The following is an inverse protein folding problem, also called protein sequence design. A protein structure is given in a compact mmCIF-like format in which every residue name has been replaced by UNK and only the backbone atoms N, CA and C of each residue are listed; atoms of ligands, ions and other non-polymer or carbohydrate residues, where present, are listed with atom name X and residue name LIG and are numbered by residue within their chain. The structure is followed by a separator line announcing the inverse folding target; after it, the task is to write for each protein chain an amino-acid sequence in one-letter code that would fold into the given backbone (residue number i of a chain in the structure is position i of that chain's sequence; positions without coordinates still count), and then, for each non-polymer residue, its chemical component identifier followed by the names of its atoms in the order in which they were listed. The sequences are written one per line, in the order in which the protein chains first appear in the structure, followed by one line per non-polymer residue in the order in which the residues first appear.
data_IF_939452853281
#
_entry.id   IF_939452853281
#
_cell.length_a   1.000
_cell.length_b   1.000
_cell.length_c   1.000
_cell.angle_alpha   90.00
_cell.angle_beta   90.00
_cell.angle_gamma   90.00
#
_symmetry.space_group_name_H-M   'P 1'
#
loop_
_entity.id
_entity.type
_entity.pdbx_description
1 polymer ?
#
# COMPACT_ATOMS: atom_id res chain seq x y z
N UNK A 1 4.33 -0.90 -13.61
CA UNK A 1 4.65 -2.11 -13.47
C UNK A 1 4.50 -2.07 -11.54
N UNK A 2 4.22 -3.15 -11.06
CA UNK A 2 4.13 -3.64 -9.77
C UNK A 2 5.23 -4.29 -9.16
N UNK A 3 6.57 -3.88 -8.67
CA UNK A 3 7.71 -4.44 -8.20
C UNK A 3 7.58 -5.14 -7.07
N UNK A 4 8.06 -6.68 -6.69
CA UNK A 4 7.43 -6.93 -5.50
C UNK A 4 8.49 -8.01 -4.64
N UNK A 5 8.53 -8.29 -3.61
CA UNK A 5 9.90 -9.19 -3.68
C UNK A 5 9.58 -10.71 -4.06
N UNK A 6 10.98 -11.23 -4.21
CA UNK A 6 10.71 -12.77 -4.86
C UNK A 6 9.80 -13.81 -4.05
N UNK A 7 10.23 -13.42 -2.62
CA UNK A 7 8.97 -14.10 -1.98
C UNK A 7 7.91 -13.38 -1.12
N UNK A 8 6.64 -13.90 -1.12
CA UNK A 8 5.37 -13.65 -1.10
C UNK A 8 5.22 -12.58 0.39
N UNK A 9 5.86 -13.24 1.63
CA UNK A 9 5.81 -12.58 3.17
C UNK A 9 7.80 -12.72 3.69
N UNK A 10 8.10 -11.40 3.19
CA UNK A 10 9.55 -10.80 3.65
C UNK A 10 9.32 -9.93 5.15
N UNK A 11 10.54 -10.09 5.60
CA UNK A 11 10.45 -9.69 7.13
C UNK A 11 12.05 -9.17 7.06
N UNK A 12 12.42 -8.16 7.17
CA UNK A 12 13.78 -7.40 7.67
C UNK A 12 14.48 -8.12 9.12
N UNK A 13 16.20 -7.62 8.92
CA UNK A 13 16.57 -8.43 10.11
C UNK A 13 15.66 -8.01 11.81
N UNK A 14 15.00 -7.07 11.74
CA UNK A 14 14.64 -6.19 12.83
C UNK A 14 13.11 -6.78 13.10
N UNK A 15 12.83 -7.67 12.26
CA UNK A 15 11.33 -8.59 12.02
C UNK A 15 10.13 -7.65 11.55
N UNK A 16 10.11 -6.15 11.04
CA UNK A 16 9.56 -5.52 9.98
C UNK A 16 9.03 -6.15 8.89
N UNK A 17 7.62 -5.98 8.42
CA UNK A 17 7.23 -5.86 7.27
C UNK A 17 7.77 -5.49 5.91
N UNK A 18 8.23 -5.91 4.53
CA UNK A 18 8.55 -4.89 3.55
C UNK A 18 7.58 -5.36 2.54
N UNK A 19 7.56 -4.10 1.94
CA UNK A 19 6.83 -3.50 1.56
C UNK A 19 6.21 -4.57 0.34
N UNK A 20 4.82 -5.29 0.74
CA UNK A 20 4.62 -6.47 -0.12
C UNK A 20 4.56 -6.06 -2.00
N UNK A 21 4.37 -5.04 -2.07
CA UNK A 21 4.41 -3.99 -3.81
C UNK A 21 4.21 -2.99 -3.88
N UNK A 22 5.18 -2.60 -4.80
CA UNK A 22 5.76 -0.86 -4.81
C UNK A 22 5.13 -0.65 -6.68
N UNK A 23 3.97 0.24 -6.46
CA UNK A 23 3.64 0.46 -7.78
C UNK A 23 4.93 1.50 -8.36
N UNK A 24 5.32 1.53 -9.49
CA UNK A 24 5.92 2.50 -10.97
C UNK A 24 5.55 2.44 -11.78
N UNK A 25 5.22 3.61 -12.18
CA UNK A 25 4.05 4.04 -12.84
C UNK A 25 4.87 5.03 -14.29
N UNK A 26 4.40 4.08 -15.75
CA UNK A 26 5.19 5.12 -16.57
C UNK A 26 5.36 6.92 -16.55
N UNK A 27 5.73 7.21 -17.54
CA UNK A 27 5.59 8.99 -17.72
C UNK A 27 4.68 9.29 -18.43
N UNK A 28 4.07 8.64 -19.47
CA UNK A 28 2.83 9.48 -19.68
C UNK A 28 1.74 8.80 -18.99
N UNK A 29 1.95 7.92 -18.28
CA UNK A 29 0.31 7.11 -17.30
C UNK A 29 0.01 8.22 -16.44
N UNK A 30 1.23 8.89 -15.77
CA UNK A 30 1.52 9.89 -14.89
C UNK A 30 1.09 11.03 -15.13
N UNK A 31 0.53 11.58 -16.50
CA UNK A 31 -0.02 12.73 -16.75
C UNK A 31 -1.85 12.71 -16.41
N UNK A 32 -1.86 11.06 -15.92
CA UNK A 32 -3.45 11.06 -15.76
C UNK A 32 -3.43 11.52 -14.21
N UNK A 33 -2.71 10.88 -13.69
CA UNK A 33 -2.51 11.55 -12.07
C UNK A 33 -2.13 12.70 -11.40
N UNK A 34 -1.11 13.52 -12.14
CA UNK A 34 -0.79 14.47 -11.98
C UNK A 34 -1.22 15.74 -12.97
N UNK A 35 -1.64 15.93 -14.27
CA UNK A 35 -2.02 16.36 -15.00
C UNK A 35 -1.08 16.26 -16.31
N UNK A 36 -1.35 16.75 -17.19
CA UNK A 36 -0.83 16.52 -18.46
C UNK A 36 0.50 17.88 -18.62
N UNK A 37 0.53 18.59 -17.80
CA UNK A 37 1.57 19.36 -17.42
C UNK A 37 2.96 18.94 -16.50
N UNK A 38 2.42 17.93 -15.47
CA UNK A 38 3.63 17.67 -14.44
C UNK A 38 4.81 17.36 -14.70
N UNK A 39 5.44 17.25 -16.33
CA UNK A 39 7.12 17.50 -16.29
C UNK A 39 7.40 18.67 -16.36
N UNK A 40 6.31 19.95 -16.60
CA UNK A 40 7.83 21.08 -16.83
C UNK A 40 8.34 21.22 -15.73
N UNK A 41 9.89 21.42 -15.78
CA UNK A 41 10.18 21.41 -14.35
C UNK A 41 10.44 22.15 -13.33
N UNK A 42 9.23 23.31 -13.24
CA UNK A 42 8.83 23.84 -11.93
C UNK A 42 7.69 23.04 -11.61
N UNK A 43 6.59 22.34 -12.16
CA UNK A 43 5.75 21.33 -11.54
C UNK A 43 6.92 19.97 -10.98
N UNK A 44 7.35 19.42 -11.96
CA UNK A 44 8.32 18.32 -11.66
C UNK A 44 8.73 18.37 -10.16
N UNK A 45 9.52 19.73 -10.23
CA UNK A 45 10.43 19.95 -9.11
C UNK A 45 9.43 19.56 -7.26
N UNK A 46 8.32 20.62 -7.67
CA UNK A 46 7.63 20.50 -6.75
C UNK A 46 6.90 19.03 -6.15
N UNK A 47 6.34 18.35 -7.57
CA UNK A 47 5.76 17.19 -7.06
C UNK A 47 6.98 15.83 -6.44
N UNK A 48 8.46 16.23 -6.83
CA UNK A 48 9.40 15.33 -5.79
C UNK A 48 9.67 15.09 -4.74
N UNK A 49 8.96 16.53 -4.33
CA UNK A 49 8.78 16.98 -2.57
C UNK A 49 7.45 15.98 -2.15
N UNK A 50 7.83 14.89 -1.89
CA UNK A 50 6.47 14.00 -1.57
C UNK A 50 6.65 13.13 -0.29
N UNK A 51 5.49 12.72 0.39
CA UNK A 51 5.41 11.62 1.56
C UNK A 51 4.92 11.02 1.46
N UNK A 52 5.62 9.52 1.74
CA UNK A 52 5.38 8.17 1.38
C UNK A 52 5.02 7.68 2.29
N UNK A 53 5.47 7.99 3.29
CA UNK A 53 5.91 7.35 4.93
C UNK A 53 4.38 7.09 5.61
N UNK A 54 3.16 7.79 5.29
CA UNK A 54 1.92 7.57 5.58
C UNK A 54 1.86 5.88 4.88
N UNK A 55 1.20 6.10 3.24
CA UNK A 55 0.64 5.44 3.02
C UNK A 55 1.51 4.37 2.38
N UNK A 56 2.62 3.90 3.16
CA UNK A 56 3.27 3.09 3.40
C UNK A 56 3.10 2.30 4.56
N UNK A 57 2.76 2.80 5.85
CA UNK A 57 2.34 2.08 7.15
C UNK A 57 1.08 1.81 6.71
N UNK A 58 0.27 2.48 6.34
CA UNK A 58 -1.30 1.89 5.99
C UNK A 58 -1.16 0.55 5.24
N UNK A 59 -0.40 0.39 4.32
CA UNK A 59 -0.30 -0.77 3.57
C UNK A 59 0.30 -1.72 3.72
N UNK A 60 1.24 -1.54 5.15
CA UNK A 60 1.70 -2.66 5.90
C UNK A 60 0.68 -2.88 6.62
N UNK A 61 0.06 -3.05 7.28
CA UNK A 61 -1.08 -2.51 8.27
C UNK A 61 -1.97 -3.65 7.54
N UNK A 62 -2.38 -2.80 6.79
CA UNK A 62 -4.04 -3.82 5.64
C UNK A 62 -3.02 -4.98 5.32
N UNK A 63 -1.96 -5.27 4.49
CA UNK A 63 -1.75 -6.03 4.73
C UNK A 63 -1.24 -7.16 5.50
N UNK A 64 -0.54 -7.05 6.82
CA UNK A 64 -0.72 -8.01 8.00
C UNK A 64 -2.06 -8.20 8.55
N UNK A 65 -3.17 -7.68 8.40
CA UNK A 65 -4.40 -7.80 8.65
C UNK A 65 -5.63 -8.57 7.57
N UNK A 66 -4.70 -8.77 6.27
CA UNK A 66 -5.30 -9.56 4.92
C UNK A 66 -4.49 -10.76 5.65
N UNK A 67 -3.09 -10.97 6.09
CA UNK A 67 -2.57 -12.59 6.40
C UNK A 67 -3.27 -12.84 7.26
N UNK A 68 -3.75 -12.24 8.51
CA UNK A 68 -3.97 -12.84 9.68
C UNK A 68 -5.66 -12.80 9.41
N UNK A 69 -6.25 -12.24 8.17
CA UNK A 69 -7.91 -12.63 8.29
C UNK A 69 -7.83 -14.21 7.02
N UNK A 70 -6.66 -14.40 6.14
CA UNK A 70 -6.55 -15.46 5.40
C UNK A 70 -5.84 -16.64 6.41
N UNK A 71 -5.15 -16.51 7.37
CA UNK A 71 -4.96 -17.89 8.55
C UNK A 71 -6.02 -18.22 9.69
N UNK A 72 -6.89 -16.98 10.05
CA UNK A 72 -7.98 -17.33 10.54
C UNK A 72 -9.41 -17.80 9.75
N UNK A 73 -9.54 -18.06 8.19
CA UNK A 73 -10.32 -18.44 7.46
C UNK A 73 -9.51 -19.88 7.68
N UNK A 74 -7.97 -20.00 7.22
CA UNK A 74 -7.97 -21.53 6.74
C UNK A 74 -7.40 -22.34 8.24
N UNK A 75 -7.67 -21.93 9.25
CA UNK A 75 -7.82 -22.35 10.53
C UNK A 75 -9.16 -22.67 10.72
N UNK A 76 -10.06 -22.34 10.19
CA UNK A 76 -11.65 -22.60 10.95
C UNK A 76 -12.22 -21.75 11.77
N UNK A 77 -11.49 -20.97 11.87
CA UNK A 77 -12.16 -20.17 13.05
C UNK A 77 -13.28 -19.40 12.88
N UNK A 78 -14.12 -19.07 13.93
CA UNK A 78 -15.90 -18.59 14.02
C UNK A 78 -15.44 -16.70 12.34
N UNK A 79 -16.59 -16.98 11.91
CA UNK A 79 -16.44 -15.70 10.87
C UNK A 79 -16.26 -14.58 11.39
N UNK A 80 -16.88 -14.34 12.39
CA UNK A 80 -16.68 -13.05 13.41
C UNK A 80 -15.50 -12.76 13.69
N UNK A 81 -14.62 -13.51 14.14
CA UNK A 81 -12.92 -13.51 13.73
C UNK A 81 -12.26 -13.29 12.77
N UNK A 82 -12.69 -14.04 11.41
CA UNK A 82 -12.13 -13.56 10.10
C UNK A 82 -12.82 -12.27 9.49
N UNK A 83 -14.08 -12.13 10.08
CA UNK A 83 -14.21 -10.32 9.64
C UNK A 83 -13.58 -9.25 10.32
N UNK A 84 -13.32 -9.44 12.15
CA UNK A 84 -12.75 -8.01 12.69
C UNK A 84 -11.41 -8.25 12.14
N UNK A 85 -10.63 -8.77 11.01
CA UNK A 85 -9.00 -8.69 10.18
C UNK A 85 -9.91 -7.87 9.17
N UNK A 86 -10.63 -8.45 8.38
CA UNK A 86 -11.30 -7.65 7.32
C UNK A 86 -11.77 -6.60 7.32
N UNK A 87 -12.84 -6.31 8.03
CA UNK A 87 -13.32 -5.11 8.72
C UNK A 87 -12.23 -3.55 9.18
N UNK A 88 -11.06 -4.47 9.51
CA UNK A 88 -10.30 -3.55 10.21
C UNK A 88 -9.55 -3.17 9.06
N UNK A 89 -9.12 -3.50 7.88
CA UNK A 89 -8.93 -3.42 6.69
C UNK A 89 -9.45 -2.21 6.04
N UNK A 90 -10.87 -2.29 6.49
CA UNK A 90 -11.75 -1.34 5.26
C UNK A 90 -12.01 -0.26 6.19
N UNK A 91 -11.44 -0.48 7.07
CA UNK A 91 -11.55 0.73 8.39
C UNK A 91 -10.28 1.89 8.02
N UNK A 92 -9.57 1.36 7.85
CA UNK A 92 -7.63 1.91 7.67
C UNK A 92 -7.49 2.50 6.19
N UNK A 93 -8.65 1.64 5.40
CA UNK A 93 -8.51 2.39 3.80
C UNK A 93 -9.48 3.79 3.91
N UNK A 94 -10.59 4.38 5.00
CA UNK A 94 -11.24 5.38 5.38
C UNK A 94 -10.22 6.51 5.80
N UNK A 95 -8.86 6.67 6.24
CA UNK A 95 -7.86 7.36 6.73
C UNK A 95 -7.21 8.32 5.47
N UNK A 96 -7.22 9.92 5.67
CA UNK A 96 -6.85 10.27 4.49
C UNK A 96 -6.15 10.45 3.99
N UNK A 97 -5.46 10.10 2.92
CA UNK A 97 -4.36 10.00 2.09
C UNK A 97 -4.18 11.07 0.81
N UNK A 98 -2.98 11.27 0.27
CA UNK A 98 -3.13 11.76 -1.18
C UNK A 98 -3.55 10.74 -1.88
N UNK A 99 -4.31 11.26 -3.07
CA UNK A 99 -5.30 10.37 -3.94
C UNK A 99 -4.33 9.84 -4.94
N UNK A 100 -3.02 10.95 -5.47
CA UNK A 100 -2.12 10.64 -6.01
C UNK A 100 -1.25 9.51 -5.59
N UNK A 101 -1.37 8.64 -4.67
CA UNK A 101 -0.19 7.56 -4.01
C UNK A 101 -0.46 6.79 -4.63
#
# INVERSE_FOLDING_TARGET
MVVKPVRALVRQTDGRLVQPGIKCRGREYLRIVYGPEYTRPENLRRLRVRYLGHKRSLALREYALGLEALDRLADGEPLWRVHEAVFAVLALESEPVDPRL
#
